data_IF_786748026822
#
_entry.id   IF_786748026822
#
_cell.length_a   1.000
_cell.length_b   1.000
_cell.length_c   1.000
_cell.angle_alpha   90.00
_cell.angle_beta   90.00
_cell.angle_gamma   90.00
#
_symmetry.space_group_name_H-M   'P 1'
#
loop_
_entity.id
_entity.type
_entity.pdbx_description
1 polymer ?
#
# COMPACT_ATOMS: atom_id res chain seq x y z
N UNK A 1 -42.40 17.45 29.47
CA UNK A 1 -42.79 16.93 28.45
C UNK A 1 -40.61 16.30 28.53
N UNK A 2 -40.43 15.55 28.81
CA UNK A 2 -38.85 15.21 28.71
C UNK A 2 -38.49 14.74 27.49
N UNK A 3 -37.98 14.75 26.21
CA UNK A 3 -37.37 14.45 25.03
C UNK A 3 -35.63 13.79 25.30
N UNK A 4 -36.39 12.58 25.69
CA UNK A 4 -35.38 11.73 25.90
C UNK A 4 -35.00 11.14 24.45
N UNK A 5 -34.03 11.70 23.47
CA UNK A 5 -32.90 11.31 22.67
C UNK A 5 -32.74 10.68 22.74
N UNK A 6 -32.34 8.93 22.70
CA UNK A 6 -31.48 8.24 23.14
C UNK A 6 -31.00 8.15 21.36
N UNK A 7 -29.84 8.58 21.57
CA UNK A 7 -28.69 8.52 20.32
C UNK A 7 -28.42 7.37 20.46
N UNK A 8 -29.31 6.50 19.46
CA UNK A 8 -28.59 5.05 19.36
C UNK A 8 -26.81 5.39 18.71
N UNK A 9 -25.80 5.13 19.64
CA UNK A 9 -24.63 5.52 18.92
C UNK A 9 -24.31 3.99 18.06
N UNK A 10 -24.64 4.37 17.10
CA UNK A 10 -23.97 3.29 15.67
C UNK A 10 -22.16 3.05 16.46
N UNK A 11 -22.25 2.08 16.84
CA UNK A 11 -20.86 1.34 16.62
C UNK A 11 -20.23 0.21 16.03
N UNK A 12 -19.62 0.53 15.12
CA UNK A 12 -18.77 -0.06 13.87
C UNK A 12 -17.87 -1.13 14.58
N UNK A 13 -17.44 -1.74 15.01
CA UNK A 13 -16.20 -2.56 15.58
C UNK A 13 -16.34 -4.28 14.90
N UNK A 14 -14.65 -4.57 14.35
CA UNK A 14 -14.48 -5.91 13.95
C UNK A 14 -13.46 -6.76 15.27
N UNK A 15 -14.27 -7.68 15.44
CA UNK A 15 -14.13 -8.05 16.35
C UNK A 15 -12.40 -9.21 16.26
N UNK A 16 -11.44 -8.95 17.52
CA UNK A 16 -10.25 -9.57 17.25
C UNK A 16 -10.64 -10.96 16.60
N UNK A 17 -11.31 -12.27 17.20
CA UNK A 17 -11.37 -13.27 16.04
C UNK A 17 -11.59 -13.07 14.67
N UNK A 18 -12.32 -12.16 14.60
CA UNK A 18 -12.64 -11.94 12.78
C UNK A 18 -11.14 -11.41 12.13
N UNK A 19 -10.69 -10.23 13.01
CA UNK A 19 -8.86 -9.89 12.50
C UNK A 19 -8.33 -10.85 12.51
N UNK A 20 -8.19 -11.94 13.32
CA UNK A 20 -7.27 -12.88 13.07
C UNK A 20 -7.23 -13.82 12.47
N UNK A 21 -8.77 -14.40 12.17
CA UNK A 21 -9.47 -15.10 10.96
C UNK A 21 -9.13 -14.75 9.83
N UNK A 22 -9.16 -13.47 9.01
CA UNK A 22 -8.87 -13.19 7.94
C UNK A 22 -7.47 -12.52 7.35
N UNK A 23 -6.52 -11.89 8.50
CA UNK A 23 -5.20 -11.34 8.31
C UNK A 23 -4.14 -12.34 8.21
N UNK A 24 -4.40 -13.55 9.00
CA UNK A 24 -3.26 -14.13 9.30
C UNK A 24 -2.84 -15.20 7.80
N UNK A 25 -3.83 -16.06 6.96
CA UNK A 25 -3.90 -16.84 6.02
C UNK A 25 -3.46 -15.47 4.90
N UNK A 26 -4.46 -14.34 5.04
CA UNK A 26 -3.87 -13.01 3.93
C UNK A 26 -2.60 -12.94 4.44
N UNK A 27 -1.85 -12.62 5.47
CA UNK A 27 -0.50 -11.92 5.38
C UNK A 27 0.44 -13.24 5.32
N UNK A 28 0.61 -14.79 5.44
CA UNK A 28 1.17 -15.92 5.16
C UNK A 28 1.54 -16.06 3.82
N UNK A 29 0.04 -16.04 2.87
CA UNK A 29 0.03 -16.47 1.20
C UNK A 29 0.38 -14.83 0.60
N UNK A 30 0.46 -13.61 1.49
CA UNK A 30 0.76 -12.44 1.00
C UNK A 30 2.63 -12.29 0.69
N UNK A 31 3.06 -12.91 1.99
CA UNK A 31 4.41 -13.01 2.12
C UNK A 31 5.22 -14.13 1.73
N UNK A 32 4.41 -15.17 1.50
CA UNK A 32 4.95 -16.59 0.44
C UNK A 32 5.05 -15.65 -1.18
N UNK A 33 4.17 -15.06 -1.54
CA UNK A 33 3.99 -14.85 -2.98
C UNK A 33 5.19 -13.47 -3.01
N UNK A 34 5.57 -12.57 -1.97
CA UNK A 34 6.41 -11.73 -2.44
C UNK A 34 8.10 -12.43 -2.59
N UNK A 35 8.23 -13.15 -1.54
CA UNK A 35 9.57 -14.02 -1.20
C UNK A 35 9.15 -14.87 -3.08
N UNK A 36 8.68 -15.09 -3.42
CA UNK A 36 8.65 -15.89 -4.49
C UNK A 36 8.76 -14.62 -5.89
N UNK A 37 8.20 -13.52 -5.92
CA UNK A 37 8.65 -12.38 -6.49
C UNK A 37 10.17 -11.69 -6.00
N UNK A 38 10.43 -12.11 -5.08
CA UNK A 38 11.99 -11.79 -4.72
C UNK A 38 13.08 -12.76 -5.40
N UNK A 39 12.12 -14.08 -5.27
CA UNK A 39 13.07 -15.18 -6.13
C UNK A 39 13.15 -15.00 -7.78
N UNK A 40 11.91 -14.29 -8.01
CA UNK A 40 12.29 -14.42 -9.85
C UNK A 40 12.50 -12.84 -9.91
N UNK A 41 13.08 -11.98 -9.38
CA UNK A 41 13.82 -10.74 -9.86
C UNK A 41 15.01 -10.94 -9.63
N UNK A 42 15.74 -11.87 -8.75
CA UNK A 42 17.05 -12.63 -8.08
C UNK A 42 17.68 -13.83 -9.72
N UNK A 43 16.41 -14.48 -9.64
CA UNK A 43 16.94 -15.54 -10.42
C UNK A 43 15.91 -15.95 -11.68
N UNK A 44 16.29 -14.98 -12.37
CA UNK A 44 15.04 -15.03 -13.98
C UNK A 44 14.69 -15.87 -15.03
N UNK A 45 13.76 -17.13 -15.01
CA UNK A 45 13.78 -17.91 -15.87
C UNK A 45 14.42 -17.78 -16.99
N UNK A 46 15.20 -18.52 -17.47
CA UNK A 46 16.16 -18.65 -19.05
C UNK A 46 14.72 -18.35 -20.02
N UNK A 47 15.10 -17.44 -20.37
CA UNK A 47 14.21 -16.48 -22.00
C UNK A 47 13.72 -15.58 -21.31
N UNK A 48 13.69 -15.28 -19.80
CA UNK A 48 12.96 -14.12 -19.56
C UNK A 48 13.71 -12.76 -19.95
N UNK A 49 12.60 -11.52 -20.69
CA UNK A 49 12.99 -10.59 -21.55
C UNK A 49 13.75 -9.84 -20.30
N UNK A 50 15.19 -9.27 -20.43
CA UNK A 50 15.66 -8.69 -19.27
C UNK A 50 14.70 -7.04 -18.58
N UNK A 51 14.24 -7.03 -17.92
CA UNK A 51 13.08 -5.76 -17.54
C UNK A 51 14.73 -4.53 -17.76
N UNK A 52 13.70 -3.37 -17.66
CA UNK A 52 14.48 -2.35 -17.43
C UNK A 52 14.79 -2.05 -16.11
N UNK A 53 16.15 -1.42 -15.48
CA UNK A 53 16.51 -1.46 -14.43
C UNK A 53 15.54 -0.18 -13.64
N UNK A 54 14.56 0.72 -13.75
CA UNK A 54 13.80 1.59 -13.51
C UNK A 54 12.27 0.56 -12.94
N UNK A 55 12.35 -0.46 -14.04
CA UNK A 55 10.56 -1.49 -13.75
C UNK A 55 10.93 -2.82 -12.02
N UNK A 56 12.35 -2.86 -12.40
CA UNK A 56 13.58 -3.70 -11.04
C UNK A 56 13.18 -3.04 -9.78
N UNK A 57 13.47 -1.25 -10.07
CA UNK A 57 13.44 -0.62 -8.56
C UNK A 57 12.01 -0.29 -7.98
N UNK A 58 11.07 0.38 -8.85
CA UNK A 58 9.36 -0.15 -8.74
C UNK A 58 8.71 -1.18 -8.30
N UNK A 59 9.08 -2.66 -8.82
CA UNK A 59 8.81 -3.56 -8.73
C UNK A 59 9.65 -4.32 -6.76
N UNK A 60 10.53 -3.59 -6.80
CA UNK A 60 11.46 -3.99 -5.10
C UNK A 60 10.85 -3.61 -4.64
N UNK A 61 10.76 -2.11 -4.52
CA UNK A 61 10.05 -1.21 -3.31
C UNK A 61 8.55 -1.55 -3.15
N UNK A 62 8.11 -2.20 -4.56
CA UNK A 62 6.77 -2.47 -3.87
C UNK A 62 6.79 -3.65 -3.37
N UNK A 63 6.99 -4.62 -3.33
CA UNK A 63 7.43 -6.04 -3.16
C UNK A 63 7.84 -5.91 -1.34
N UNK A 64 8.83 -4.88 -1.46
CA UNK A 64 9.09 -4.65 -0.30
C UNK A 64 8.37 -3.94 0.86
N UNK A 65 7.63 -2.73 0.30
CA UNK A 65 6.20 -2.40 1.46
C UNK A 65 5.12 -3.42 1.28
N UNK A 66 4.72 -4.01 0.39
CA UNK A 66 3.63 -5.64 0.63
C UNK A 66 4.03 -6.14 1.63
N UNK A 67 5.20 -6.42 1.63
CA UNK A 67 5.94 -7.23 2.67
C UNK A 67 5.86 -6.83 4.13
N UNK A 68 6.30 -5.75 4.51
CA UNK A 68 6.14 -4.80 5.58
C UNK A 68 4.70 -4.56 5.88
N UNK A 69 3.69 -4.32 5.16
CA UNK A 69 2.42 -4.54 5.54
C UNK A 69 2.05 -5.70 6.39
N UNK A 70 2.31 -6.84 5.50
CA UNK A 70 1.94 -7.82 5.85
C UNK A 70 2.96 -8.39 7.11
N UNK A 71 3.99 -8.42 7.32
CA UNK A 71 4.81 -8.50 8.66
C UNK A 71 3.93 -7.66 9.71
N UNK A 72 3.80 -6.08 9.54
CA UNK A 72 3.07 -5.50 10.62
C UNK A 72 2.01 -6.01 11.11
N UNK A 73 1.06 -6.39 10.17
CA UNK A 73 -0.06 -7.50 10.44
C UNK A 73 -0.21 -8.52 11.24
N UNK A 74 1.04 -9.63 10.78
CA UNK A 74 1.28 -10.72 12.02
C UNK A 74 1.80 -10.25 12.84
N UNK A 75 2.40 -9.11 12.89
CA UNK A 75 2.86 -8.39 14.31
C UNK A 75 2.07 -7.69 15.45
N UNK A 76 0.83 -7.20 15.05
CA UNK A 76 -0.38 -6.85 15.30
C UNK A 76 -1.33 -7.85 16.14
N UNK A 77 -1.10 -9.13 14.97
CA UNK A 77 -1.73 -10.40 15.91
C UNK A 77 -1.01 -10.85 17.24
N UNK A 78 0.09 -10.55 16.94
CA UNK A 78 0.90 -11.75 18.04
C UNK A 78 0.61 -10.56 19.21
N UNK A 79 0.93 -9.31 18.90
CA UNK A 79 0.54 -8.33 20.22
C UNK A 79 -0.76 -8.11 20.73
N UNK A 80 -1.83 -8.66 19.90
CA UNK A 80 -3.05 -8.67 20.41
C UNK A 80 -3.08 -10.17 21.46
N UNK A 81 -2.47 -10.99 20.50
CA UNK A 81 -2.52 -12.23 21.77
C UNK A 81 -1.31 -11.86 23.21
N UNK A 82 -0.53 -11.76 22.93
CA UNK A 82 0.39 -11.09 24.08
C UNK A 82 0.09 -10.46 25.22
N UNK A 83 -0.94 -9.06 24.68
CA UNK A 83 -2.07 -8.49 25.74
C UNK A 83 -3.32 -9.39 26.10
N UNK A 84 -3.20 -10.27 25.57
CA UNK A 84 -4.69 -10.93 26.56
C UNK A 84 -3.68 -11.56 27.45
N UNK A 85 -2.35 -11.94 27.40
CA UNK A 85 -1.80 -12.86 28.68
C UNK A 85 -1.13 -11.83 29.72
N UNK A 86 -0.93 -11.18 29.37
CA UNK A 86 0.44 -10.13 29.70
C UNK A 86 -0.82 -8.85 30.77
N UNK A 87 -0.50 -8.35 32.10
CA UNK A 87 -1.06 -7.19 32.65
C UNK A 87 0.53 -6.00 32.32
N UNK A 88 0.51 -6.02 30.93
CA UNK A 88 1.10 -4.54 30.81
C UNK A 88 0.69 -3.21 30.95
N UNK A 89 1.90 -2.78 30.96
CA UNK A 89 1.11 -0.87 30.91
C UNK A 89 0.66 -0.29 30.11
N UNK A 90 -0.79 -0.01 30.47
CA UNK A 90 -1.40 0.38 28.79
C UNK A 90 -1.19 1.18 28.08
N UNK A 91 -0.63 2.95 28.49
CA UNK A 91 0.03 3.97 28.50
C UNK A 91 1.25 3.47 26.81
N UNK A 92 2.10 2.53 27.37
CA UNK A 92 3.13 2.39 26.14
C UNK A 92 2.85 1.36 25.47
N UNK A 93 1.57 0.72 25.26
CA UNK A 93 1.17 -0.06 24.34
C UNK A 93 -0.21 0.38 23.36
N UNK A 94 -0.85 1.66 24.12
CA UNK A 94 -1.37 2.41 22.94
C UNK A 94 -0.25 3.08 22.09
N UNK A 95 0.97 3.93 22.74
CA UNK A 95 2.00 4.43 22.04
C UNK A 95 2.37 3.58 20.60
N UNK A 96 2.65 2.47 21.21
CA UNK A 96 3.23 1.05 20.39
C UNK A 96 2.33 1.37 18.86
N UNK A 97 1.00 0.92 19.07
CA UNK A 97 -0.08 0.84 18.37
C UNK A 97 -0.08 1.73 17.38
N UNK A 98 -0.24 3.10 17.64
CA UNK A 98 0.00 4.52 16.90
C UNK A 98 0.93 4.51 15.79
N UNK A 99 2.14 4.44 16.76
CA UNK A 99 3.55 4.11 15.92
C UNK A 99 3.38 2.71 14.62
N UNK A 100 2.98 1.75 15.17
CA UNK A 100 3.03 0.51 13.95
C UNK A 100 1.37 0.88 12.91
N UNK A 101 0.32 1.41 13.10
CA UNK A 101 -0.31 1.98 12.23
C UNK A 101 0.13 3.22 11.14
N UNK A 102 0.95 3.69 11.81
CA UNK A 102 1.55 4.81 10.70
C UNK A 102 2.86 4.10 10.05
N UNK A 103 3.15 3.17 10.70
CA UNK A 103 4.00 2.42 9.80
C UNK A 103 3.62 1.77 8.40
N UNK A 104 2.20 0.80 9.16
CA UNK A 104 1.27 0.32 7.78
C UNK A 104 1.02 1.35 6.85
N UNK A 105 0.85 2.65 7.25
CA UNK A 105 0.08 3.64 6.24
C UNK A 105 0.96 4.04 5.66
N UNK A 106 2.22 4.73 5.80
CA UNK A 106 3.53 4.94 5.20
C UNK A 106 3.79 4.22 4.71
N UNK A 107 3.65 2.79 4.82
CA UNK A 107 4.09 2.21 3.67
C UNK A 107 2.81 1.60 2.51
N UNK A 108 1.99 1.83 3.18
CA UNK A 108 0.85 1.79 1.58
C UNK A 108 0.88 2.89 0.57
N UNK A 109 1.45 4.28 1.37
CA UNK A 109 1.52 5.38 0.66
C UNK A 109 2.58 5.22 -0.47
N UNK A 110 4.14 4.61 0.09
CA UNK A 110 4.68 4.23 -0.65
C UNK A 110 4.54 3.25 -1.55
N UNK A 111 3.57 2.07 -1.57
CA UNK A 111 3.06 0.70 -2.37
C UNK A 111 2.51 1.76 -3.31
N UNK A 112 1.25 2.71 -2.81
CA UNK A 112 0.53 3.59 -3.74
C UNK A 112 1.68 4.12 -4.81
N UNK A 113 2.83 4.60 -5.04
CA UNK A 113 3.46 5.81 -5.58
C UNK A 113 4.47 5.09 -6.14
N UNK A 114 4.61 3.84 -5.95
CA UNK A 114 4.99 3.01 -6.83
C UNK A 114 4.73 2.08 -8.22
N UNK A 115 2.77 2.29 -7.83
CA UNK A 115 1.87 1.58 -8.67
C UNK A 115 1.54 2.66 -9.50
N UNK A 116 1.57 4.07 -8.61
CA UNK A 116 1.63 5.30 -9.51
C UNK A 116 2.55 5.31 -10.74
N UNK A 117 4.14 5.18 -10.23
CA UNK A 117 5.05 5.71 -11.13
C UNK A 117 4.92 4.37 -12.04
N UNK A 118 4.66 3.25 -11.88
CA UNK A 118 4.31 2.11 -12.60
C UNK A 118 3.54 2.56 -13.90
N UNK A 119 2.73 2.88 -13.36
CA UNK A 119 1.34 3.39 -14.27
C UNK A 119 1.99 4.11 -15.28
N UNK A 120 2.77 5.73 -15.36
CA UNK A 120 3.63 6.61 -15.31
C UNK A 120 3.94 6.33 -16.76
N UNK A 121 5.15 4.73 -16.15
CA UNK A 121 6.08 4.51 -16.88
C UNK A 121 5.36 3.85 -17.77
N UNK A 122 4.43 3.01 -17.95
CA UNK A 122 3.77 2.35 -19.25
C UNK A 122 3.15 3.06 -20.02
N UNK A 123 2.58 4.30 -19.09
CA UNK A 123 1.17 5.29 -20.04
C UNK A 123 2.79 5.89 -21.52
N UNK A 124 4.02 6.63 -20.72
CA UNK A 124 5.22 6.81 -21.58
C UNK A 124 5.27 6.16 -22.85
N UNK A 125 5.38 4.74 -22.53
CA UNK A 125 5.93 3.58 -23.66
C UNK A 125 4.93 3.34 -24.32
N UNK A 126 3.70 2.97 -24.05
CA UNK A 126 2.57 2.55 -25.18
C UNK A 126 2.18 3.65 -25.78
N UNK A 127 1.51 4.77 -25.04
CA UNK A 127 1.05 6.25 -25.96
C UNK A 127 2.32 7.23 -26.62
N UNK A 128 1.62 7.16 -27.78
CA UNK A 128 2.72 8.38 -28.33
C UNK A 128 2.28 9.49 -27.71
N UNK A 129 3.38 10.45 -27.41
CA UNK A 129 3.43 11.96 -27.20
C UNK A 129 3.12 12.85 -28.38
N UNK A 130 1.74 13.54 -28.53
CA UNK A 130 1.65 14.18 -29.37
C UNK A 130 1.75 15.85 -28.74
N UNK A 131 1.99 15.78 -27.47
CA UNK A 131 1.89 17.03 -26.83
C UNK A 131 3.58 17.43 -26.45
N UNK A 132 4.16 18.89 -26.28
CA UNK A 132 5.37 19.00 -25.88
C UNK A 132 5.91 18.62 -24.82
N UNK A 133 5.05 19.19 -23.92
CA UNK A 133 4.84 18.45 -22.62
C UNK A 133 5.37 17.21 -22.06
N UNK A 134 4.49 16.38 -23.17
CA UNK A 134 4.54 14.63 -23.20
C UNK A 134 6.31 14.39 -22.92
N UNK A 135 6.21 15.12 -24.49
CA UNK A 135 7.90 14.72 -25.11
C UNK A 135 8.86 14.74 -23.98
N UNK A 136 8.50 15.91 -23.23
CA UNK A 136 9.35 16.40 -22.10
C UNK A 136 9.58 15.40 -21.07
N UNK A 137 8.28 14.69 -20.91
CA UNK A 137 8.34 14.27 -19.61
C UNK A 137 8.73 12.72 -19.68
N UNK A 138 8.41 12.34 -21.24
CA UNK A 138 8.64 10.97 -21.39
C UNK A 138 10.55 10.37 -21.82
N UNK A 139 11.30 11.81 -21.89
CA UNK A 139 12.46 12.52 -21.86
C UNK A 139 13.21 12.13 -20.83
N UNK A 140 12.43 12.81 -19.49
CA UNK A 140 12.76 12.67 -18.20
C UNK A 140 12.19 11.89 -17.31
N UNK A 141 11.33 11.12 -17.47
CA UNK A 141 10.84 9.76 -17.16
C UNK A 141 11.56 9.45 -15.99
N UNK A 142 12.88 8.78 -16.37
CA UNK A 142 13.74 8.17 -15.38
C UNK A 142 14.16 8.92 -13.82
N UNK A 143 14.43 10.56 -14.31
CA UNK A 143 14.43 11.16 -13.83
C UNK A 143 13.32 11.46 -12.41
N UNK A 144 12.29 11.61 -13.22
CA UNK A 144 11.24 11.94 -12.51
C UNK A 144 10.71 10.80 -11.72
N UNK A 145 11.18 9.66 -11.98
CA UNK A 145 10.81 8.11 -10.97
C UNK A 145 11.15 8.02 -9.80
N UNK A 146 12.76 8.02 -9.95
CA UNK A 146 14.14 8.43 -8.80
C UNK A 146 14.05 9.58 -7.84
N UNK A 147 13.38 11.12 -8.47
CA UNK A 147 13.30 12.24 -7.46
C UNK A 147 12.15 11.99 -6.89
N UNK A 148 11.09 11.37 -7.23
CA UNK A 148 9.77 10.83 -6.33
C UNK A 148 9.66 9.71 -5.83
N UNK A 149 10.55 9.04 -5.73
CA UNK A 149 10.72 8.32 -4.78
C UNK A 149 11.45 8.59 -3.51
N UNK A 150 12.57 9.09 -3.94
CA UNK A 150 13.42 9.94 -3.08
C UNK A 150 12.98 11.02 -1.90
N UNK A 151 11.75 11.64 -2.73
CA UNK A 151 11.18 12.83 -1.69
C UNK A 151 9.81 12.11 -1.23
N UNK A 152 9.60 11.19 -1.69
CA UNK A 152 8.37 9.81 -0.78
C UNK A 152 9.45 9.05 0.61
N UNK A 153 10.58 8.79 -0.04
CA UNK A 153 11.37 8.51 1.28
C UNK A 153 11.95 9.53 2.05
N UNK A 154 11.90 10.48 1.81
CA UNK A 154 12.18 11.49 3.08
C UNK A 154 10.84 12.31 3.84
N UNK A 155 9.98 12.14 3.15
CA UNK A 155 8.26 12.51 3.66
C UNK A 155 7.92 11.15 4.82
N UNK A 156 8.13 9.92 4.51
CA UNK A 156 8.53 8.62 5.08
C UNK A 156 9.09 9.05 6.39
N UNK A 157 10.80 9.05 6.21
CA UNK A 157 11.43 9.88 7.25
C UNK A 157 10.95 10.29 8.14
N UNK A 158 10.37 11.75 7.57
CA UNK A 158 10.10 13.15 8.43
C UNK A 158 8.59 12.63 9.10
N UNK A 159 7.94 11.78 8.40
CA UNK A 159 6.67 11.65 8.88
C UNK A 159 6.88 10.62 10.24
N UNK A 160 7.37 9.94 10.49
CA UNK A 160 7.33 8.63 11.21
C UNK A 160 8.92 9.58 12.45
N UNK A 161 9.15 10.71 12.15
CA UNK A 161 10.01 10.85 13.33
C UNK A 161 9.34 11.42 13.50
N UNK A 162 8.11 12.73 13.52
CA UNK A 162 7.20 13.08 13.73
C UNK A 162 6.02 12.96 14.56
N UNK A 163 5.75 11.58 14.47
CA UNK A 163 5.23 10.60 15.04
C UNK A 163 5.63 9.84 16.59
N UNK A 164 6.88 9.38 16.00
CA UNK A 164 7.94 8.77 17.29
C UNK A 164 8.15 10.22 18.25
N UNK A 165 8.13 11.34 17.69
CA UNK A 165 8.24 12.64 18.90
C UNK A 165 7.10 12.75 19.28
N UNK A 166 5.95 12.78 18.97
CA UNK A 166 4.64 12.92 19.65
C UNK A 166 4.51 11.89 20.68
N UNK A 167 4.72 10.54 20.47
CA UNK A 167 4.07 9.55 21.05
C UNK A 167 5.39 9.89 22.63
N UNK A 168 6.64 10.27 22.46
CA UNK A 168 7.31 10.05 23.49
C UNK A 168 7.34 11.20 23.88
N UNK A 169 6.67 12.61 23.88
CA UNK A 169 6.79 13.65 24.44
C UNK A 169 5.13 13.72 25.34
N UNK A 170 4.68 12.83 24.36
CA UNK A 170 3.05 12.49 25.18
C UNK A 170 3.16 11.89 26.34
N UNK A 171 3.55 10.67 26.08
CA UNK A 171 4.27 9.92 27.52
C UNK A 171 4.81 10.01 28.84
N UNK A 172 6.02 11.27 28.06
CA UNK A 172 6.84 11.52 29.15
C UNK A 172 5.77 12.94 29.85
N UNK A 173 4.55 13.51 29.22
CA UNK A 173 3.91 14.27 29.82
C UNK A 173 3.06 13.56 30.79
N UNK A 174 2.61 12.73 30.64
CA UNK A 174 1.58 11.81 31.30
C UNK A 174 2.18 11.02 32.25
N UNK A 175 3.59 10.56 32.43
CA UNK A 175 4.81 10.72 33.38
C UNK A 175 4.75 11.65 34.75
N UNK A 176 4.84 13.04 33.92
CA UNK A 176 5.28 14.47 34.67
C UNK A 176 3.88 14.94 35.36
N UNK A 177 2.85 14.72 34.88
CA UNK A 177 1.37 15.08 35.22
C UNK A 177 1.05 14.95 36.45
N UNK A 178 1.78 13.87 37.28
CA UNK A 178 1.27 14.16 38.86
C UNK A 178 2.26 14.39 39.66
N UNK A 179 3.44 14.74 39.03
CA UNK A 179 4.56 15.95 40.00
C UNK A 179 4.41 17.10 40.07
N UNK A 180 4.72 18.13 40.84
CA UNK A 180 3.58 19.71 40.92
C UNK A 180 4.94 20.26 40.03
N UNK A 181 6.11 20.12 39.45
CA UNK A 181 6.87 20.76 39.00
C UNK A 181 6.88 21.60 37.60
N UNK A 182 7.45 22.49 36.87
CA UNK A 182 6.96 23.49 36.07
C UNK A 182 7.45 22.37 34.59
N UNK A 183 8.10 21.42 34.98
CA UNK A 183 8.70 20.39 33.67
C UNK A 183 6.78 19.88 32.97
N UNK A 184 6.14 19.88 33.74
CA UNK A 184 4.90 19.63 33.06
C UNK A 184 3.96 20.64 32.18
N UNK A 185 4.32 21.91 32.51
CA UNK A 185 3.83 23.01 31.47
C UNK A 185 4.93 22.90 30.21
N UNK A 186 6.25 22.34 30.38
CA UNK A 186 7.11 22.58 29.11
C UNK A 186 6.93 21.47 28.05
N UNK A 187 6.50 20.65 28.77
CA UNK A 187 6.24 18.72 28.43
C UNK A 187 4.42 19.63 27.55
N UNK A 188 3.75 20.00 28.01
CA UNK A 188 2.38 20.57 27.72
C UNK A 188 2.71 21.47 26.41
N UNK A 189 3.66 22.75 26.82
CA UNK A 189 4.19 23.26 25.56
C UNK A 189 4.96 22.51 24.23
N UNK A 190 5.41 21.52 24.37
CA UNK A 190 6.01 21.22 23.14
C UNK A 190 5.31 19.83 22.68
N UNK A 191 4.02 19.08 23.36
CA UNK A 191 2.84 18.58 22.84
C UNK A 191 2.12 19.49 21.96
N UNK A 192 2.26 20.38 22.28
CA UNK A 192 1.24 21.55 21.31
C UNK A 192 2.17 21.37 20.12
N UNK A 193 3.48 21.91 19.92
CA UNK A 193 3.76 22.03 18.81
C UNK A 193 3.96 21.12 18.14
N UNK A 194 4.12 19.71 18.25
CA UNK A 194 4.57 18.55 18.31
C UNK A 194 3.19 18.52 17.21
N UNK A 195 1.98 18.30 18.09
CA UNK A 195 0.31 18.13 17.38
C UNK A 195 0.22 19.22 15.92
N UNK A 196 1.12 20.38 16.55
CA UNK A 196 0.51 21.35 14.77
C UNK A 196 1.42 20.77 13.93
N UNK A 197 2.54 20.14 13.99
CA UNK A 197 3.87 19.88 13.26
C UNK A 197 3.06 18.61 12.31
N UNK A 198 2.52 17.36 13.50
CA UNK A 198 1.77 16.17 12.96
C UNK A 198 0.08 16.65 12.14
N UNK A 199 -0.34 17.44 12.27
CA UNK A 199 -1.07 18.31 11.43
C UNK A 199 -0.99 18.57 10.29
N UNK A 200 -0.39 19.47 10.27
CA UNK A 200 0.71 20.15 8.98
C UNK A 200 1.56 18.69 8.29
N UNK A 201 1.80 17.78 8.74
CA UNK A 201 2.19 16.38 8.21
C UNK A 201 1.07 15.51 7.40
N UNK A 202 0.22 15.56 8.37
CA UNK A 202 -1.53 15.00 7.69
C UNK A 202 -1.46 15.43 6.23
N UNK A 203 -1.78 17.26 5.99
CA UNK A 203 -2.20 17.82 5.27
C UNK A 203 -1.74 17.95 4.64
N UNK A 204 -0.47 17.21 4.14
CA UNK A 204 1.14 16.91 3.35
C UNK A 204 0.39 15.35 2.44
N UNK A 205 0.54 14.52 3.34
CA UNK A 205 0.52 13.52 2.93
C UNK A 205 -1.18 13.50 1.92
N UNK A 206 -1.91 13.85 2.76
CA UNK A 206 -3.38 13.96 2.27
C UNK A 206 -3.62 14.64 1.03
N UNK A 207 -2.87 15.44 0.67
CA UNK A 207 -2.45 16.33 -0.46
C UNK A 207 -1.99 15.30 -1.68
N UNK A 208 -0.58 15.01 -1.20
CA UNK A 208 -0.04 13.94 -2.26
C UNK A 208 -0.62 12.93 -2.27
N UNK A 209 -1.31 12.16 -1.60
CA UNK A 209 -2.12 11.05 -2.01
C UNK A 209 -3.35 11.05 -2.99
N UNK A 210 -4.13 12.26 -2.24
CA UNK A 210 -5.32 12.71 -3.50
C UNK A 210 -4.46 13.46 -5.29
N UNK A 211 -3.51 13.65 -4.79
CA UNK A 211 -3.00 14.08 -6.16
C UNK A 211 -2.70 12.70 -7.04
N UNK A 212 -1.57 11.58 -5.74
CA UNK A 212 -1.23 10.62 -6.57
C UNK A 212 -2.61 9.69 -7.36
N UNK A 213 -3.60 9.32 -6.24
CA UNK A 213 -4.64 8.80 -7.15
C UNK A 213 -5.42 9.57 -8.46
N UNK A 214 -5.22 10.90 -8.81
CA UNK A 214 -5.77 12.02 -9.83
C UNK A 214 -5.03 11.66 -11.08
N UNK A 215 -3.62 11.83 -10.62
CA UNK A 215 -2.64 11.35 -12.15
C UNK A 215 -2.67 9.57 -12.08
N UNK A 216 -2.99 9.05 -11.18
CA UNK A 216 -3.16 7.31 -11.52
C UNK A 216 -4.17 6.98 -12.56
N UNK A 217 -5.47 7.31 -12.11
CA UNK A 217 -7.54 7.59 -12.65
C UNK A 217 -6.75 7.96 -13.92
N UNK A 218 -6.10 9.21 -14.28
CA UNK A 218 -5.92 10.03 -15.37
C UNK A 218 -4.87 9.18 -16.93
N UNK A 219 -3.66 8.64 -15.94
CA UNK A 219 -2.65 7.90 -16.52
C UNK A 219 -3.51 6.33 -16.84
N UNK A 220 -3.96 5.73 -16.16
CA UNK A 220 -4.67 4.88 -16.30
C UNK A 220 -6.27 4.61 -17.34
N UNK A 221 -6.20 5.70 -17.56
CA UNK A 221 -7.90 6.25 -18.22
C UNK A 221 -7.64 6.39 -19.83
N UNK A 222 -6.15 7.34 -20.13
CA UNK A 222 -5.86 7.60 -21.15
C UNK A 222 -5.21 6.16 -22.05
N UNK A 223 -4.38 5.37 -21.35
CA UNK A 223 -3.43 4.25 -21.63
C UNK A 223 -4.79 3.19 -22.44
N UNK A 224 -5.63 2.88 -21.06
CA UNK A 224 -6.68 1.79 -21.54
C UNK A 224 -7.05 2.06 -22.65
N UNK A 225 -7.70 3.81 -22.93
CA UNK A 225 -8.52 4.40 -24.35
C UNK A 225 -7.38 3.75 -25.38
N UNK A 226 -6.21 3.94 -25.41
CA UNK A 226 -5.49 4.57 -26.12
C UNK A 226 -5.27 2.69 -26.69
N UNK A 227 -5.34 1.55 -25.82
CA UNK A 227 -4.98 0.26 -26.06
C UNK A 227 -6.21 -0.23 -26.43
N UNK A 228 -7.25 0.16 -26.59
CA UNK A 228 -9.25 -0.17 -26.78
C UNK A 228 -8.84 0.16 -28.10
N UNK A 229 -8.64 1.76 -28.84
CA UNK A 229 -8.79 1.95 -30.04
C UNK A 229 -7.76 1.23 -30.51
N UNK A 230 -6.65 1.15 -30.08
CA UNK A 230 -5.48 0.30 -30.82
C UNK A 230 -6.18 -1.39 -31.13
N UNK A 231 -6.28 -1.80 -30.35
CA UNK A 231 -7.00 -3.18 -30.72
C UNK A 231 -8.13 -3.15 -31.67
N UNK A 232 -8.93 -2.16 -31.19
CA UNK A 232 -10.07 -2.25 -32.63
C UNK A 232 -10.01 -1.84 -34.06
N UNK A 233 -8.44 -1.28 -33.99
CA UNK A 233 -8.14 -0.68 -35.18
C UNK A 233 -7.33 -2.35 -35.57
N UNK A 234 -6.52 -2.99 -35.12
CA UNK A 234 -6.10 -4.03 -35.63
C UNK A 234 -7.08 -5.28 -36.04
N UNK A 235 -8.13 -4.94 -35.38
CA UNK A 235 -9.11 -6.29 -35.82
C UNK A 235 -9.87 -6.25 -37.01
N UNK A 236 -10.06 -4.84 -37.36
CA UNK A 236 -10.54 -4.10 -38.73
C UNK A 236 -9.92 -4.33 -39.86
N UNK A 237 -8.14 -4.44 -39.43
CA UNK A 237 -7.68 -4.10 -40.47
C UNK A 237 -7.00 -6.01 -40.94
N UNK A 238 -8.14 -6.90 -40.18
CA UNK A 238 -7.68 -8.48 -39.86
C UNK A 238 -6.28 -9.04 -39.69
N UNK A 239 -4.96 -7.83 -39.26
CA UNK A 239 -3.79 -8.57 -39.10
C UNK A 239 -3.61 -8.91 -37.48
N UNK A 240 -4.50 -8.78 -36.78
CA UNK A 240 -4.15 -9.43 -35.30
C UNK A 240 -3.70 -10.68 -35.21
N UNK A 241 -3.10 -11.14 -34.19
CA UNK A 241 -2.83 -12.23 -33.88
C UNK A 241 -3.71 -12.39 -32.70
N UNK A 242 -4.24 -13.77 -31.88
CA UNK A 242 -4.64 -13.86 -30.94
C UNK A 242 -4.03 -13.66 -29.70
N UNK A 243 -2.60 -14.58 -30.09
CA UNK A 243 -1.44 -14.11 -28.87
C UNK A 243 -1.27 -12.03 -28.55
N UNK A 244 -1.36 -11.71 -29.29
CA UNK A 244 -1.63 -9.81 -28.82
C UNK A 244 -2.75 -9.59 -28.60
N UNK A 245 -3.74 -9.70 -28.85
CA UNK A 245 -4.73 -9.33 -28.72
C UNK A 245 -5.50 -10.16 -26.87
N UNK A 246 -4.58 -11.42 -26.78
CA UNK A 246 -4.60 -11.67 -24.98
C UNK A 246 -3.37 -10.73 -24.47
N UNK A 247 -2.39 -10.85 -25.26
CA UNK A 247 -1.41 -10.12 -24.15
C UNK A 247 -1.92 -8.31 -23.47
N UNK A 248 -2.69 -7.94 -25.02
CA UNK A 248 -3.42 -6.16 -24.36
C UNK A 248 -4.23 -6.97 -23.95
N UNK A 249 -5.39 -7.35 -23.73
CA UNK A 249 -6.01 -7.55 -22.57
C UNK A 249 -5.63 -7.63 -21.06
N UNK A 250 -4.78 -8.36 -21.41
CA UNK A 250 -4.09 -9.03 -19.50
C UNK A 250 -3.48 -7.55 -19.44
N UNK A 251 -2.57 -6.37 -19.84
CA UNK A 251 -2.47 -5.66 -19.44
C UNK A 251 -3.90 -4.67 -19.32
N UNK A 252 -4.43 -4.45 -19.81
CA UNK A 252 -5.69 -3.73 -19.92
C UNK A 252 -6.32 -3.73 -18.12
N UNK A 253 -6.41 -5.07 -18.21
CA UNK A 253 -7.40 -5.77 -17.10
C UNK A 253 -6.10 -5.76 -15.89
N UNK A 254 -5.10 -5.34 -15.77
CA UNK A 254 -3.83 -5.54 -14.89
C UNK A 254 -4.19 -3.94 -14.32
N UNK A 255 -3.96 -3.09 -15.10
CA UNK A 255 -4.14 -1.55 -15.37
C UNK A 255 -5.44 -1.50 -14.34
N UNK A 256 -6.15 -1.86 -15.04
CA UNK A 256 -7.54 -1.32 -14.34
C UNK A 256 -8.00 -1.79 -13.19
N UNK A 257 -7.38 -3.12 -12.87
CA UNK A 257 -7.40 -3.62 -11.52
C UNK A 257 -6.79 -2.50 -10.75
N UNK A 258 -5.24 -2.58 -10.72
CA UNK A 258 -4.92 -1.64 -9.91
C UNK A 258 -5.20 -0.39 -9.97
N UNK A 259 -6.05 0.41 -10.34
CA UNK A 259 -6.41 1.57 -10.51
C UNK A 259 -7.70 1.25 -9.29
N UNK A 260 -8.69 0.15 -9.48
CA UNK A 260 -9.74 -0.20 -8.52
C UNK A 260 -9.43 -0.21 -7.28
N UNK A 261 -8.64 -1.17 -7.06
CA UNK A 261 -7.49 -1.07 -5.54
C UNK A 261 -7.08 0.06 -5.21
N UNK A 262 -6.44 1.05 -5.42
CA UNK A 262 -6.19 2.30 -5.23
C UNK A 262 -7.20 2.90 -5.09
N UNK A 263 -8.04 3.25 -5.90
CA UNK A 263 -9.00 4.33 -5.54
C UNK A 263 -10.38 3.78 -4.49
N UNK A 264 -10.37 2.15 -4.12
CA UNK A 264 -11.13 1.56 -3.21
C UNK A 264 -10.25 2.05 -1.44
N UNK A 265 -9.26 1.24 -1.44
CA UNK A 265 -7.94 1.83 -0.62
C UNK A 265 -7.94 3.20 -0.19
N UNK A 266 -7.89 4.07 -1.12
CA UNK A 266 -8.53 5.59 -1.23
C UNK A 266 -9.33 6.17 -0.09
N UNK A 267 -10.58 5.49 -0.88
CA UNK A 267 -11.55 5.84 -0.08
C UNK A 267 -11.93 5.08 1.22
N UNK A 268 -11.44 4.03 1.63
CA UNK A 268 -11.73 3.53 2.93
C UNK A 268 -10.52 4.40 3.63
N UNK A 269 -9.09 4.77 3.77
CA UNK A 269 -8.77 5.15 4.27
C UNK A 269 -9.35 6.95 4.46
N UNK A 270 -9.64 7.65 3.24
CA UNK A 270 -9.92 8.90 3.72
C UNK A 270 -11.02 9.16 4.46
N UNK A 271 -12.20 8.45 4.67
CA UNK A 271 -13.57 7.72 4.98
C UNK A 271 -12.69 7.74 6.87
N UNK A 272 -11.83 6.75 7.46
CA UNK A 272 -11.40 6.42 8.10
C UNK A 272 -10.91 8.09 8.75
N UNK A 273 -10.02 8.54 8.58
CA UNK A 273 -9.50 9.73 8.45
C UNK A 273 -10.06 10.74 8.52
N UNK A 274 -11.28 11.05 8.49
CA UNK A 274 -12.57 12.09 8.42
C UNK A 274 -13.45 11.62 9.49
N UNK A 275 -13.24 10.58 9.83
CA UNK A 275 -14.70 9.74 10.81
C UNK A 275 -13.97 9.77 11.59
N UNK A 276 -12.60 9.61 12.49
CA UNK A 276 -12.21 9.75 13.67
C UNK A 276 -11.82 11.01 13.99
N UNK A 277 -11.27 12.05 12.44
CA UNK A 277 -11.46 13.30 13.22
C UNK A 277 -12.51 14.26 13.40
N UNK A 278 -13.55 14.11 12.87
CA UNK A 278 -14.72 15.27 12.46
C UNK A 278 -16.35 14.30 12.89
N UNK A 279 -16.01 13.09 13.13
CA UNK A 279 -17.43 12.52 14.04
C UNK A 279 -16.89 12.01 15.17
N UNK A 280 -18.23 12.24 16.45
CA UNK A 280 -18.24 11.76 17.54
C UNK A 280 -18.69 10.64 17.74
N UNK A 281 -18.51 9.81 16.61
CA UNK A 281 -19.03 8.18 16.54
C UNK A 281 -17.91 7.59 16.48
N UNK A 282 -17.95 6.73 17.76
CA UNK A 282 -16.10 5.14 18.09
C UNK A 282 -16.73 4.70 16.76
N UNK A 283 -15.78 4.51 15.60
CA UNK A 283 -16.11 3.65 14.72
C UNK A 283 -13.54 3.40 14.80
N UNK A 284 -14.18 1.61 14.77
CA UNK A 284 -12.80 0.98 14.97
C UNK A 284 -11.96 1.49 15.91
N UNK A 285 -12.12 1.82 16.83
CA UNK A 285 -11.03 1.74 18.08
C UNK A 285 -10.27 1.27 17.75
N UNK A 286 -9.81 -0.06 17.68
CA UNK A 286 -8.71 -1.29 17.64
C UNK A 286 -8.01 -0.83 15.95
N UNK A 287 -8.42 0.03 15.35
CA UNK A 287 -7.60 0.12 13.92
C UNK A 287 -8.19 -1.40 12.96
N UNK A 288 -8.80 -1.88 13.40
CA UNK A 288 -8.97 -3.75 12.68
C UNK A 288 -8.99 -3.18 11.65
N UNK A 289 -10.37 -2.44 11.48
CA UNK A 289 -10.81 -2.36 10.13
C UNK A 289 -10.07 -2.15 8.81
N UNK A 290 -9.37 -0.42 9.66
CA UNK A 290 -8.32 -0.02 8.47
C UNK A 290 -7.20 -0.59 8.39
N UNK A 291 -7.10 -1.97 9.55
CA UNK A 291 -5.41 -2.90 9.40
C UNK A 291 -5.91 -3.40 7.74
N UNK A 292 -6.87 -4.15 8.19
CA UNK A 292 -7.33 -5.52 7.20
C UNK A 292 -7.83 -4.72 5.89
N UNK A 293 -8.40 -3.39 5.46
CA UNK A 293 -8.07 -2.85 4.33
C UNK A 293 -7.17 -2.53 3.57
N UNK A 294 -5.94 -2.18 4.56
CA UNK A 294 -4.30 -1.69 4.09
C UNK A 294 -3.61 -3.42 3.52
N UNK A 295 -4.29 -4.55 4.44
CA UNK A 295 -3.66 -5.76 4.52
C UNK A 295 -4.19 -6.64 2.88
N UNK A 296 -5.71 -5.95 2.78
CA UNK A 296 -6.22 -6.53 1.68
C UNK A 296 -6.04 -5.84 -0.03
N UNK A 297 -5.70 -4.04 0.47
CA UNK A 297 -5.31 -3.74 -0.71
C UNK A 297 -3.46 -4.51 -1.32
N UNK A 298 -2.86 -4.50 -0.24
CA UNK A 298 -1.13 -4.88 -0.60
C UNK A 298 -1.32 -6.51 -1.15
N UNK A 299 -2.15 -7.18 -0.49
CA UNK A 299 -2.49 -8.61 -0.89
C UNK A 299 -3.16 -8.64 -2.71
N UNK A 300 -4.09 -7.87 -2.76
CA UNK A 300 -4.70 -7.43 -4.25
C UNK A 300 -3.65 -7.16 -5.05
N UNK A 301 -2.71 -5.82 -4.53
CA UNK A 301 -1.53 -5.57 -5.88
C UNK A 301 -0.48 -6.54 -5.64
N UNK A 302 -0.13 -7.13 -4.66
CA UNK A 302 0.47 -8.28 -4.86
C UNK A 302 0.05 -9.44 -5.94
N UNK A 303 -1.29 -9.99 -5.68
CA UNK A 303 -2.01 -10.88 -6.61
C UNK A 303 -2.14 -10.12 -8.04
N UNK A 304 -2.24 -9.08 -8.01
CA UNK A 304 -2.74 -7.90 -9.71
C UNK A 304 -1.25 -8.23 -10.32
N UNK A 305 0.16 -8.23 -9.72
CA UNK A 305 1.38 -7.92 -10.21
C UNK A 305 2.23 -9.27 -10.43
N UNK A 306 1.39 -10.73 -9.96
CA UNK A 306 1.97 -12.14 -9.96
C UNK A 306 1.03 -11.88 -11.45
N UNK A 307 -0.21 -11.91 -11.52
CA UNK A 307 -0.85 -11.54 -12.94
C UNK A 307 -0.54 -10.75 -14.36
N UNK A 308 -0.12 -9.71 -14.06
CA UNK A 308 -0.08 -8.63 -15.03
C UNK A 308 1.86 -8.72 -15.65
N UNK A 309 2.67 -8.81 -14.31
CA UNK A 309 4.25 -9.13 -15.02
C UNK A 309 4.23 -10.39 -15.47
N UNK A 310 4.96 -10.55 -16.86
CA UNK A 310 5.23 -11.41 -17.91
C UNK A 310 6.57 -12.38 -16.79
N UNK A 311 7.55 -11.56 -16.13
CA UNK A 311 8.65 -12.40 -15.55
C UNK A 311 8.03 -13.17 -14.06
N UNK A 312 6.89 -12.98 -13.93
CA UNK A 312 6.40 -13.78 -12.22
C UNK A 312 5.98 -14.81 -13.06
N UNK A 313 4.40 -15.02 -14.20
CA UNK A 313 3.97 -15.44 -15.12
C UNK A 313 4.81 -16.47 -15.55
N UNK A 314 6.23 -16.18 -16.20
CA UNK A 314 6.78 -17.20 -16.35
C UNK A 314 7.60 -17.89 -15.55
N UNK A 315 8.40 -17.38 -14.16
CA UNK A 315 8.49 -17.84 -12.93
C UNK A 315 7.72 -18.62 -12.49
N UNK A 316 6.38 -18.51 -12.37
CA UNK A 316 5.58 -19.86 -11.80
C UNK A 316 5.61 -20.55 -12.61
N UNK A 317 5.24 -20.55 -13.50
CA UNK A 317 5.30 -21.88 -15.16
C UNK A 317 6.17 -23.14 -14.72
N UNK A 318 7.62 -21.71 -14.70
CA UNK A 318 8.87 -22.82 -14.85
C UNK A 318 9.19 -23.59 -13.20
N UNK A 319 8.58 -23.01 -12.32
CA UNK A 319 8.90 -23.52 -10.79
C UNK A 319 7.60 -25.08 -10.60
N UNK A 320 5.98 -24.35 -11.51
CA UNK A 320 5.50 -25.77 -11.64
C UNK A 320 6.14 -26.94 -12.20
N UNK A 321 6.59 -26.73 -13.69
CA UNK A 321 7.50 -27.76 -14.47
C UNK A 321 8.47 -28.43 -13.91
N UNK A 322 9.20 -27.54 -13.09
CA UNK A 322 10.12 -28.23 -12.31
C UNK A 322 9.58 -29.01 -11.04
N UNK A 323 8.51 -28.75 -10.47
CA UNK A 323 7.93 -29.55 -9.36
C UNK A 323 7.26 -30.86 -9.89
N UNK A 324 6.83 -30.70 -11.18
CA UNK A 324 6.00 -31.75 -11.47
C UNK A 324 7.33 -32.81 -12.14
N UNK A 325 8.20 -32.31 -12.34
CA UNK A 325 9.31 -33.14 -12.94
C UNK A 325 9.50 -34.08 -12.03
N UNK A 326 9.88 -33.30 -10.70
CA UNK A 326 10.92 -33.96 -9.68
C UNK A 326 9.61 -35.08 -9.04
N UNK A 327 8.24 -34.85 -8.98
CA UNK A 327 7.40 -35.85 -8.68
C UNK A 327 7.30 -36.81 -9.19
N UNK A 328 7.22 -36.74 -10.50
CA UNK A 328 7.26 -37.63 -11.66
C UNK A 328 8.22 -38.32 -11.62
N UNK A 329 9.67 -38.30 -11.06
CA UNK A 329 10.63 -38.71 -10.94
C UNK A 329 11.02 -39.69 -9.81
N UNK A 330 10.57 -38.86 -8.87
CA UNK A 330 9.83 -39.88 -7.58
C UNK A 330 8.86 -40.77 -7.43
N UNK A 331 7.70 -40.56 -8.55
CA UNK A 331 6.93 -41.76 -8.58
C UNK A 331 7.33 -43.17 -9.19
N UNK A 332 8.57 -42.63 -10.16
CA UNK A 332 8.89 -43.99 -11.70
C UNK A 332 9.98 -44.23 -10.93
N UNK A 333 10.73 -43.79 -9.70
CA UNK A 333 12.29 -44.52 -9.13
C UNK A 333 11.88 -45.30 -7.72
#
# INVERSE_FOLDING_TARGET
MGYNSSWTYFYIEMSAKTFVSVNVPLSAIGILLNMFFVFCMVFPPQGAEQQKRILKVLLGSLVWCNTVIHLVCLFIVFYEFIMWNLDMKVSILLAMSDVILNVMIYSMITSVTCCHWMNMFYFCQIVPPQHPFLIWFKRNIRALIYSGLGLNAILYVFGMSVEIAYEIVGLSYYAAYNSTDDLADILWDSLQINHKIKLVNFWCRLVLFLLSVCVMLASTFATVLYLWRHMKNLEESGVSSPRLQRQIKIIIAGITTQAVLHFLCSNGILIDELVVKYSSVDFDWNGYILYTFISLYSFGTTINMGISQSLFRQGAVHVWQNVCQTLFLKLFL
#
